data_IF_232775790332
#
_entry.id   IF_232775790332
#
_cell.length_a   1.000
_cell.length_b   1.000
_cell.length_c   1.000
_cell.angle_alpha   90.00
_cell.angle_beta   90.00
_cell.angle_gamma   90.00
#
_symmetry.space_group_name_H-M   'P 1'
#
loop_
_entity.id
_entity.type
_entity.pdbx_description
1 polymer ?
#
# COMPACT_ATOMS: atom_id res chain seq x y z
N UNK A 1 -2.60 0.56 7.80
CA UNK A 1 -1.92 -0.63 7.93
C UNK A 1 -2.50 -1.89 8.72
N UNK A 2 -2.24 -1.45 9.98
CA UNK A 2 -2.82 -2.30 11.42
C UNK A 2 -4.18 -2.58 11.38
N UNK A 3 -5.34 -1.98 10.87
CA UNK A 3 -6.52 -2.43 10.72
C UNK A 3 -6.57 -3.69 9.77
N UNK A 4 -5.83 -3.18 8.53
CA UNK A 4 -6.44 -4.42 7.33
C UNK A 4 -5.21 -5.68 7.68
N UNK A 5 -4.16 -5.54 8.13
CA UNK A 5 -3.41 -6.68 8.33
C UNK A 5 -4.23 -7.80 9.29
N UNK A 6 -4.53 -7.03 10.33
CA UNK A 6 -5.87 -7.92 11.60
C UNK A 6 -6.88 -8.23 10.79
N UNK A 7 -7.55 -7.92 9.49
CA UNK A 7 -8.41 -8.09 8.63
C UNK A 7 -7.85 -9.14 8.02
N UNK A 8 -6.56 -10.04 8.24
CA UNK A 8 -5.66 -10.63 7.42
C UNK A 8 -6.15 -10.45 5.85
N UNK A 9 -6.06 -9.86 5.63
CA UNK A 9 -5.52 -8.77 4.15
C UNK A 9 -4.51 -8.40 3.68
N UNK A 10 -3.99 -8.86 2.59
CA UNK A 10 -2.60 -9.13 1.74
C UNK A 10 -2.42 -6.89 1.56
N UNK A 11 -1.25 -7.15 2.40
CA UNK A 11 -1.21 -5.43 2.28
C UNK A 11 0.29 -5.41 1.40
N UNK A 12 0.46 -4.39 0.13
CA UNK A 12 1.55 -3.97 0.22
C UNK A 12 2.23 -2.53 0.11
N UNK A 13 3.00 -2.24 0.45
CA UNK A 13 3.66 -1.03 0.52
C UNK A 13 4.59 -0.81 -0.95
N UNK A 14 4.16 0.31 -1.29
CA UNK A 14 4.71 0.83 -2.75
C UNK A 14 5.23 2.50 -2.19
N UNK A 15 6.20 2.48 -3.46
CA UNK A 15 6.43 4.30 -3.56
C UNK A 15 5.35 4.85 -3.88
N UNK A 16 5.24 6.08 -3.78
CA UNK A 16 3.95 7.04 -4.44
C UNK A 16 4.47 7.28 -5.45
N UNK A 17 5.65 6.94 -5.97
CA UNK A 17 6.22 7.81 -7.14
C UNK A 17 5.76 6.23 -8.58
N UNK A 18 5.85 5.78 -7.79
CA UNK A 18 5.35 4.31 -8.74
C UNK A 18 4.02 4.29 -9.54
N UNK A 19 3.03 5.03 -8.58
CA UNK A 19 1.65 4.73 -8.80
C UNK A 19 1.23 5.86 -9.75
N UNK A 20 2.14 7.03 -9.29
CA UNK A 20 1.51 8.19 -10.01
C UNK A 20 2.90 7.85 -11.91
N UNK A 21 3.89 7.23 -11.86
CA UNK A 21 4.48 7.19 -13.23
C UNK A 21 3.40 6.17 -13.74
N UNK A 22 3.00 4.85 -13.11
CA UNK A 22 2.36 4.05 -14.05
C UNK A 22 0.81 4.95 -14.40
N UNK A 23 0.38 5.55 -13.91
CA UNK A 23 -0.77 6.76 -14.04
C UNK A 23 -0.61 7.19 -14.94
N UNK A 24 0.45 7.77 -15.35
CA UNK A 24 1.39 8.37 -16.43
C UNK A 24 1.25 8.11 -17.81
N UNK A 25 1.94 6.42 -17.43
CA UNK A 25 2.10 5.72 -19.00
C UNK A 25 0.77 5.18 -19.12
N UNK A 26 -0.17 5.06 -18.51
CA UNK A 26 -1.75 4.19 -18.50
C UNK A 26 -2.50 5.50 -19.47
N UNK A 27 -2.04 6.89 -18.97
CA UNK A 27 -2.74 7.95 -19.88
C UNK A 27 -3.95 8.44 -18.95
N UNK A 28 -3.57 8.39 -17.83
CA UNK A 28 -4.71 8.90 -16.78
C UNK A 28 -4.15 10.01 -15.75
N UNK A 29 -4.76 11.06 -16.52
CA UNK A 29 -4.26 12.55 -15.88
C UNK A 29 -5.36 13.03 -15.00
N UNK A 30 -6.48 12.62 -15.24
CA UNK A 30 -7.43 13.40 -14.42
C UNK A 30 -7.46 12.98 -12.40
N UNK A 31 -7.17 13.41 -11.91
CA UNK A 31 -7.10 12.52 -10.22
C UNK A 31 -8.55 13.24 -9.38
N UNK A 32 -9.31 11.97 -9.30
CA UNK A 32 -10.41 12.02 -7.84
C UNK A 32 -10.42 10.84 -7.62
N UNK A 33 -10.75 10.57 -5.96
CA UNK A 33 -10.29 9.87 -5.37
C UNK A 33 -10.70 7.82 -6.25
N UNK A 34 -11.94 8.22 -6.93
CA UNK A 34 -12.64 6.78 -8.22
C UNK A 34 -10.96 6.43 -8.99
N UNK A 35 -11.00 7.69 -9.75
CA UNK A 35 -9.87 7.23 -10.39
C UNK A 35 -8.43 6.43 -10.08
N UNK A 36 -8.13 7.43 -8.80
CA UNK A 36 -6.30 6.96 -8.09
C UNK A 36 -6.69 5.29 -7.54
N UNK A 37 -7.92 5.02 -7.14
CA UNK A 37 -8.30 3.74 -6.65
C UNK A 37 -8.18 3.06 -7.70
N UNK A 38 -8.87 3.19 -9.10
CA UNK A 38 -8.76 2.15 -10.09
C UNK A 38 -7.28 2.01 -10.77
N UNK A 39 -6.65 3.02 -10.21
CA UNK A 39 -5.44 2.85 -10.73
C UNK A 39 -4.22 1.86 -9.95
N UNK A 40 -4.61 2.50 -8.80
CA UNK A 40 -4.11 1.43 -7.69
C UNK A 40 -4.50 -0.18 -7.81
N UNK A 41 -5.43 -0.33 -8.04
CA UNK A 41 -6.12 -1.58 -8.40
C UNK A 41 -5.51 -2.37 -9.72
N UNK A 42 -5.05 -1.43 -10.53
CA UNK A 42 -5.05 -1.72 -11.97
C UNK A 42 -3.28 -2.25 -11.68
N UNK A 43 -2.23 -0.95 -10.90
CA UNK A 43 -1.03 -1.21 -10.40
C UNK A 43 -0.86 -2.80 -9.72
N UNK A 44 -1.65 -3.30 -9.21
CA UNK A 44 -1.39 -4.04 -7.92
C UNK A 44 -1.32 -5.09 -8.62
N UNK A 45 -2.15 -5.42 -9.85
CA UNK A 45 -2.54 -6.47 -10.66
C UNK A 45 -1.57 -6.92 -11.76
N UNK A 46 -1.08 -5.61 -12.29
CA UNK A 46 -0.07 -5.59 -13.16
C UNK A 46 1.54 -5.80 -12.74
N UNK A 47 1.49 -4.96 -11.53
CA UNK A 47 3.28 -5.10 -11.21
C UNK A 47 2.69 -6.24 -9.80
N UNK A 48 2.36 -6.54 -9.45
CA UNK A 48 2.29 -7.70 -8.73
C UNK A 48 3.35 -7.15 -7.06
N UNK A 49 3.08 -5.76 -6.35
CA UNK A 49 4.13 -5.85 -5.68
C UNK A 49 3.96 -6.78 -4.64
N UNK A 50 5.32 -6.59 -3.62
CA UNK A 50 5.38 -7.40 -2.72
C UNK A 50 4.94 -7.22 -1.45
N UNK A 51 3.68 -8.47 -1.07
CA UNK A 51 3.11 -8.60 -0.18
C UNK A 51 3.91 -8.38 1.44
N UNK A 52 3.56 -7.68 2.36
CA UNK A 52 4.35 -7.92 3.31
C UNK A 52 3.60 -8.50 4.69
N UNK A 53 4.60 -9.35 5.25
CA UNK A 53 4.21 -10.22 5.95
C UNK A 53 3.44 -9.18 6.84
N UNK A 54 2.92 -10.04 7.99
CA UNK A 54 1.91 -9.26 8.59
C UNK A 54 3.04 -9.63 9.80
N UNK A 55 2.84 -8.42 10.72
CA UNK A 55 3.51 -7.89 11.45
C UNK A 55 3.09 -8.80 12.87
N UNK A 56 3.99 -9.85 14.00
CA UNK A 56 3.75 -10.47 15.24
C UNK A 56 3.09 -9.53 16.10
N UNK A 57 3.07 -9.43 17.27
CA UNK A 57 2.46 -8.51 18.27
C UNK A 57 3.33 -8.51 19.14
N UNK A 58 4.46 -9.08 19.07
CA UNK A 58 6.14 -8.50 19.98
C UNK A 58 6.21 -7.40 18.85
N UNK A 59 6.62 -7.42 17.66
CA UNK A 59 6.95 -6.46 16.53
C UNK A 59 6.07 -5.70 16.77
N UNK A 60 4.61 -5.47 16.95
CA UNK A 60 3.97 -4.59 17.09
C UNK A 60 4.04 -3.84 18.36
N UNK A 61 4.45 -4.38 19.37
CA UNK A 61 4.76 -3.74 20.82
C UNK A 61 5.96 -2.91 21.08
N UNK A 62 7.17 -3.60 20.20
CA UNK A 62 8.52 -3.09 20.05
C UNK A 62 8.24 -2.03 19.52
N UNK A 63 7.78 -1.79 18.42
CA UNK A 63 7.47 -0.55 17.55
C UNK A 63 7.03 0.83 18.03
N UNK A 64 5.94 0.71 19.22
CA UNK A 64 5.06 1.32 19.85
C UNK A 64 5.97 2.25 20.94
N UNK A 65 6.94 0.98 21.88
CA UNK A 65 8.11 1.73 22.21
C UNK A 65 8.79 2.40 21.92
N UNK A 66 9.67 2.22 20.63
CA UNK A 66 9.95 2.79 19.81
C UNK A 66 9.77 4.39 19.57
N UNK A 67 8.26 5.07 19.44
CA UNK A 67 8.12 5.47 18.46
C UNK A 67 7.37 6.81 19.77
N UNK A 68 7.74 6.40 20.82
CA UNK A 68 7.14 7.65 22.18
C UNK A 68 8.43 8.35 22.77
N UNK A 69 9.42 7.94 21.86
CA UNK A 69 10.67 8.88 22.30
C UNK A 69 10.64 10.07 21.35
#
# INVERSE_FOLDING_TARGET
MIQLQEADLPVALINPRQGRDFAKATGKLAKTDAIDAQILAHFGEAMQPQILAVESEESRQLGDLIRVC
#
